data_IF_753530260646
#
_entry.id   IF_753530260646
#
_cell.length_a   1.000
_cell.length_b   1.000
_cell.length_c   1.000
_cell.angle_alpha   90.00
_cell.angle_beta   90.00
_cell.angle_gamma   90.00
#
_symmetry.space_group_name_H-M   'P 1'
#
loop_
_entity.id
_entity.type
_entity.pdbx_description
1 polymer ?
#
# COMPACT_ATOMS: atom_id res chain seq x y z
N UNK A 1 7.92 -38.52 -8.16
CA UNK A 1 8.07 -38.56 -9.82
C UNK A 1 6.35 -38.40 -10.07
N UNK A 2 5.58 -38.68 -10.24
CA UNK A 2 4.35 -38.21 -10.98
C UNK A 2 4.12 -37.07 -10.34
N UNK A 3 3.61 -36.29 -9.23
CA UNK A 3 3.01 -35.27 -8.86
C UNK A 3 4.02 -34.02 -8.73
N UNK A 4 5.21 -34.57 -8.65
CA UNK A 4 6.98 -33.89 -9.08
C UNK A 4 6.68 -33.17 -10.37
N UNK A 5 6.41 -34.06 -11.23
CA UNK A 5 6.41 -33.74 -12.64
C UNK A 5 5.11 -33.13 -13.17
N UNK A 6 3.91 -33.08 -12.42
CA UNK A 6 2.60 -33.00 -12.86
C UNK A 6 2.86 -31.19 -12.05
N UNK A 7 3.20 -30.91 -10.96
CA UNK A 7 3.33 -29.99 -10.31
C UNK A 7 4.40 -28.66 -11.75
N UNK A 8 5.90 -29.01 -11.62
CA UNK A 8 6.66 -28.72 -12.89
C UNK A 8 5.94 -28.32 -14.14
N UNK A 9 5.26 -29.35 -14.82
CA UNK A 9 4.70 -28.90 -15.65
C UNK A 9 3.32 -28.10 -15.29
N UNK A 10 2.50 -27.61 -14.56
CA UNK A 10 1.59 -26.24 -14.27
C UNK A 10 2.35 -25.47 -14.12
N UNK A 11 3.38 -25.37 -13.19
CA UNK A 11 4.38 -24.17 -13.00
C UNK A 11 4.71 -23.52 -14.48
N UNK A 12 5.23 -24.04 -15.12
CA UNK A 12 5.73 -23.95 -16.40
C UNK A 12 4.41 -23.15 -17.05
N UNK A 13 3.44 -23.47 -17.30
CA UNK A 13 2.11 -23.28 -18.05
C UNK A 13 2.12 -22.04 -17.01
N UNK A 14 1.82 -21.87 -16.14
CA UNK A 14 1.29 -20.71 -15.49
C UNK A 14 2.88 -19.36 -15.99
N UNK A 15 3.95 -19.74 -16.31
CA UNK A 15 4.97 -18.83 -16.19
C UNK A 15 4.66 -18.60 -17.38
N UNK A 16 4.47 -19.51 -18.50
CA UNK A 16 4.22 -18.95 -20.10
C UNK A 16 3.05 -18.02 -20.23
N UNK A 17 1.70 -18.37 -19.05
CA UNK A 17 0.55 -17.31 -19.62
C UNK A 17 0.96 -15.71 -18.30
N UNK A 18 2.12 -15.77 -17.65
CA UNK A 18 2.64 -14.81 -16.87
C UNK A 18 3.10 -13.87 -18.36
N UNK A 19 4.40 -14.41 -18.74
CA UNK A 19 4.94 -13.92 -20.19
C UNK A 19 3.63 -13.75 -20.89
N UNK A 20 2.96 -14.37 -21.24
CA UNK A 20 2.06 -13.90 -22.37
C UNK A 20 1.65 -12.61 -22.24
N UNK A 21 0.62 -12.58 -20.86
CA UNK A 21 0.42 -11.63 -19.93
C UNK A 21 1.33 -10.01 -20.21
N UNK A 22 2.53 -10.43 -19.56
CA UNK A 22 3.81 -9.30 -20.03
C UNK A 22 3.69 -8.79 -21.34
N UNK A 23 3.85 -9.48 -21.98
CA UNK A 23 3.81 -9.24 -23.63
C UNK A 23 2.71 -8.30 -23.91
N UNK A 24 1.17 -8.61 -23.25
CA UNK A 24 0.14 -8.08 -23.75
C UNK A 24 0.16 -6.36 -23.17
N UNK A 25 0.53 -6.79 -21.80
CA UNK A 25 0.93 -5.23 -20.90
C UNK A 25 1.93 -4.22 -22.00
N UNK A 26 2.54 -5.21 -22.35
CA UNK A 26 3.67 -4.16 -23.18
C UNK A 26 3.54 -3.81 -24.13
N UNK A 27 3.13 -4.31 -25.31
CA UNK A 27 2.05 -3.84 -26.42
C UNK A 27 0.95 -3.29 -26.36
N UNK A 28 0.60 -3.02 -25.18
CA UNK A 28 -0.91 -2.17 -24.68
C UNK A 28 -0.20 -0.89 -24.47
N UNK A 29 0.92 -1.03 -22.92
CA UNK A 29 1.73 0.14 -23.16
C UNK A 29 2.50 0.95 -24.15
N UNK A 30 2.46 0.56 -25.12
CA UNK A 30 3.48 0.76 -26.62
C UNK A 30 2.52 1.65 -27.38
N UNK A 31 1.26 0.63 -27.49
CA UNK A 31 0.45 1.54 -27.95
C UNK A 31 -0.72 2.65 -27.58
N UNK A 32 -0.41 3.02 -26.32
CA UNK A 32 -1.07 4.01 -25.49
C UNK A 32 -1.86 3.68 -24.78
N UNK A 33 -2.72 2.19 -25.26
CA UNK A 33 -3.91 1.89 -24.68
C UNK A 33 -3.32 1.53 -22.64
N UNK A 34 -3.06 2.21 -21.55
CA UNK A 34 -2.68 2.52 -20.88
C UNK A 34 -3.75 1.63 -19.53
N UNK A 35 -4.80 1.54 -19.81
CA UNK A 35 -6.19 0.74 -19.06
C UNK A 35 -5.84 -0.62 -19.23
N UNK A 36 -6.15 -1.03 -20.64
CA UNK A 36 -5.44 -2.79 -21.12
C UNK A 36 -4.05 -2.69 -20.29
N UNK A 37 -3.00 -1.92 -20.64
CA UNK A 37 -1.88 -2.23 -19.82
C UNK A 37 -1.72 -3.04 -18.54
N UNK A 38 -2.72 -1.78 -17.66
CA UNK A 38 -2.66 -1.85 -16.04
C UNK A 38 -3.96 -3.64 -15.96
N UNK A 39 -4.67 -4.16 -16.88
CA UNK A 39 -4.84 -5.25 -16.70
C UNK A 39 -4.32 -6.88 -17.27
N UNK A 40 -3.83 -6.51 -18.07
CA UNK A 40 -2.27 -7.30 -18.55
C UNK A 40 -1.76 -7.41 -17.41
N UNK A 41 -1.40 -6.51 -17.27
CA UNK A 41 0.17 -6.28 -15.55
C UNK A 41 -0.58 -6.97 -14.58
N UNK A 42 -1.84 -6.57 -14.29
CA UNK A 42 -2.53 -7.39 -12.94
C UNK A 42 -2.92 -8.59 -12.64
N UNK A 43 -3.18 -9.20 -14.12
CA UNK A 43 -3.22 -10.61 -14.20
C UNK A 43 -1.68 -11.01 -14.55
N UNK A 44 -0.41 -10.49 -14.72
CA UNK A 44 0.79 -10.99 -14.75
C UNK A 44 1.06 -11.04 -13.64
N UNK A 45 0.45 -9.99 -12.51
CA UNK A 45 0.97 -9.93 -10.87
C UNK A 45 -0.13 -11.27 -10.16
N UNK A 46 -1.34 -11.29 -10.57
CA UNK A 46 -2.03 -12.24 -9.44
C UNK A 46 -1.37 -13.64 -9.92
N UNK A 47 -0.61 -14.13 -11.47
CA UNK A 47 0.22 -14.99 -11.55
C UNK A 47 1.51 -15.29 -10.44
N UNK A 48 2.27 -14.53 -10.67
CA UNK A 48 3.12 -14.57 -10.34
C UNK A 48 3.62 -13.11 -9.00
N UNK A 49 3.19 -12.81 -8.18
CA UNK A 49 2.83 -11.37 -7.17
C UNK A 49 4.40 -11.34 -7.00
N UNK A 50 5.43 -11.98 -6.71
CA UNK A 50 6.81 -10.95 -6.60
C UNK A 50 7.34 -11.12 -7.53
N UNK A 51 6.73 -10.94 -9.11
CA UNK A 51 7.50 -10.24 -10.15
C UNK A 51 7.89 -9.13 -10.43
N UNK A 52 8.91 -8.05 -10.02
CA UNK A 52 9.16 -6.96 -10.07
C UNK A 52 8.57 -6.16 -11.56
N UNK A 53 9.05 -6.98 -12.79
CA UNK A 53 9.08 -7.09 -13.96
C UNK A 53 7.41 -6.51 -13.95
N UNK A 54 6.48 -6.96 -13.84
CA UNK A 54 4.78 -7.13 -13.99
C UNK A 54 4.60 -5.89 -13.31
N UNK A 55 5.35 -5.79 -11.90
CA UNK A 55 4.98 -4.50 -10.88
C UNK A 55 5.62 -3.65 -11.35
N UNK A 56 6.56 -3.24 -12.11
CA UNK A 56 6.73 -1.89 -12.51
C UNK A 56 6.36 -1.72 -13.78
N UNK A 57 5.60 -2.86 -14.60
CA UNK A 57 5.07 -2.44 -15.93
C UNK A 57 3.67 -1.45 -15.76
N UNK A 58 2.65 -2.06 -14.50
CA UNK A 58 1.17 -1.87 -14.24
C UNK A 58 1.95 -0.41 -13.70
N UNK A 59 2.76 0.17 -12.57
CA UNK A 59 3.34 1.39 -12.11
C UNK A 59 3.37 2.24 -13.49
N UNK A 60 4.22 2.16 -14.17
CA UNK A 60 4.41 2.72 -15.72
C UNK A 60 3.06 2.88 -16.08
N UNK A 61 1.76 2.28 -16.29
CA UNK A 61 0.78 2.06 -16.85
C UNK A 61 -0.32 3.37 -16.27
N UNK A 62 -0.13 3.01 -14.63
CA UNK A 62 -0.68 3.29 -13.89
C UNK A 62 -0.71 5.37 -13.69
N UNK A 63 0.89 5.72 -13.84
CA UNK A 63 1.39 6.96 -13.95
C UNK A 63 0.94 7.46 -15.36
N UNK A 64 1.00 6.84 -16.36
CA UNK A 64 0.23 7.33 -17.52
C UNK A 64 -1.10 7.81 -17.83
N UNK A 65 -2.12 7.21 -16.74
CA UNK A 65 -3.56 7.35 -16.76
C UNK A 65 -3.90 8.68 -15.65
N UNK A 66 -2.53 8.69 -14.68
CA UNK A 66 -2.71 9.73 -13.58
C UNK A 66 -3.25 8.88 -12.32
N UNK A 67 -3.17 7.35 -12.19
CA UNK A 67 -3.49 7.01 -11.18
C UNK A 67 -1.93 7.14 -10.27
N UNK A 68 -1.77 8.07 -9.62
CA UNK A 68 -0.60 8.38 -8.88
C UNK A 68 -0.54 7.67 -7.51
N UNK A 69 -1.41 7.08 -7.00
CA UNK A 69 -1.66 6.76 -5.87
C UNK A 69 -1.11 4.90 -5.89
N UNK A 70 -1.76 4.27 -6.57
CA UNK A 70 -2.22 2.78 -7.16
C UNK A 70 -0.52 2.95 -8.19
N UNK A 71 -0.31 3.82 -8.60
CA UNK A 71 1.49 3.30 -9.33
C UNK A 71 2.78 3.90 -8.10
N UNK A 72 2.56 4.44 -7.19
CA UNK A 72 3.41 4.48 -6.15
C UNK A 72 3.35 3.20 -5.18
N UNK A 73 2.06 2.71 -5.08
CA UNK A 73 1.69 1.24 -4.88
C UNK A 73 2.48 0.04 -5.16
N UNK A 74 2.31 0.21 -6.86
CA UNK A 74 2.82 -1.35 -7.37
C UNK A 74 4.22 -1.20 -7.64
N UNK A 75 5.21 0.76 -7.49
CA UNK A 75 6.24 0.61 -7.82
C UNK A 75 7.07 0.16 -6.52
N UNK A 76 6.18 0.77 -5.05
CA UNK A 76 6.71 0.00 -3.65
C UNK A 76 7.28 -1.11 -3.96
N UNK A 77 5.83 -1.82 -3.81
CA UNK A 77 5.88 -3.61 -3.81
C UNK A 77 6.85 -3.83 -5.03
N UNK A 78 7.44 -3.39 -6.16
CA UNK A 78 8.66 -3.75 -6.74
C UNK A 78 9.62 -3.56 -6.42
N UNK A 79 10.19 -2.19 -5.77
CA UNK A 79 11.31 -1.94 -4.81
C UNK A 79 11.54 -3.19 -3.94
N UNK A 80 10.67 -3.67 -3.04
CA UNK A 80 10.85 -4.77 -1.54
C UNK A 80 10.55 -6.12 -2.27
N UNK A 81 10.48 -6.55 -3.76
CA UNK A 81 10.60 -7.58 -4.56
C UNK A 81 11.80 -7.71 -4.70
N UNK A 82 12.46 -6.54 -5.69
CA UNK A 82 14.22 -6.23 -5.87
C UNK A 82 14.43 -4.98 -5.75
N UNK A 83 15.38 -5.21 -4.16
CA UNK A 83 15.95 -3.78 -4.00
C UNK A 83 17.04 -3.09 -4.83
N UNK A 84 17.22 -4.09 -5.52
CA UNK A 84 18.62 -3.33 -7.00
C UNK A 84 17.54 -3.10 -8.02
N UNK A 85 16.65 -3.28 -8.12
CA UNK A 85 15.98 -2.28 -9.51
C UNK A 85 15.98 -1.00 -9.74
N UNK A 86 16.52 -1.07 -10.65
CA UNK A 86 16.73 1.09 -10.76
C UNK A 86 15.17 1.36 -11.63
N UNK A 87 14.50 0.10 -11.97
CA UNK A 87 13.36 1.13 -12.29
C UNK A 87 12.31 1.00 -12.13
N UNK A 88 12.60 0.17 -10.30
CA UNK A 88 11.23 0.08 -9.37
C UNK A 88 11.54 1.46 -8.57
N UNK A 89 12.54 1.88 -8.36
CA UNK A 89 13.31 2.86 -7.48
C UNK A 89 12.73 4.30 -8.29
N UNK A 90 12.87 4.65 -10.16
CA UNK A 90 12.53 5.23 -10.97
C UNK A 90 11.38 5.45 -10.67
N UNK A 91 9.97 4.45 -10.92
CA UNK A 91 8.79 4.52 -11.04
C UNK A 91 8.27 5.03 -9.48
N UNK A 92 8.67 4.50 -8.61
CA UNK A 92 8.39 4.89 -6.89
C UNK A 92 8.60 6.47 -7.08
N UNK A 93 9.93 6.81 -7.28
CA UNK A 93 10.21 8.14 -7.53
C UNK A 93 9.16 8.86 -8.21
N UNK A 94 8.97 8.48 -9.75
CA UNK A 94 7.75 9.19 -10.54
C UNK A 94 6.44 9.16 -9.49
N UNK A 95 6.21 8.39 -9.32
CA UNK A 95 5.10 8.46 -8.47
C UNK A 95 4.48 9.25 -7.21
N UNK A 96 6.13 9.35 -6.15
CA UNK A 96 5.96 10.58 -5.44
C UNK A 96 5.72 12.05 -6.14
N UNK A 97 6.13 11.97 -7.34
CA UNK A 97 6.12 13.22 -8.15
C UNK A 97 5.04 14.01 -8.07
N UNK A 98 4.16 12.86 -8.79
CA UNK A 98 2.73 12.96 -9.27
C UNK A 98 1.94 13.25 -8.04
N UNK A 99 2.12 12.74 -6.72
CA UNK A 99 1.62 12.89 -5.98
C UNK A 99 2.10 14.40 -4.62
N UNK A 100 3.05 14.83 -5.44
CA UNK A 100 3.42 16.40 -5.16
C UNK A 100 4.68 16.09 -3.93
N UNK A 101 4.98 15.22 -3.51
CA UNK A 101 5.76 14.44 -2.56
C UNK A 101 7.24 14.67 -3.08
N UNK A 102 7.77 15.67 -3.75
CA UNK A 102 8.78 15.50 -4.15
C UNK A 102 10.53 14.96 -3.38
N UNK A 103 10.21 15.68 -1.77
CA UNK A 103 10.90 15.40 -0.72
C UNK A 103 11.28 14.34 -0.65
N UNK A 104 10.16 13.31 -0.86
CA UNK A 104 10.76 11.85 -1.02
C UNK A 104 11.02 10.70 -2.25
N UNK A 105 10.40 11.81 -3.31
CA UNK A 105 10.98 11.57 -4.53
C UNK A 105 12.34 11.07 -4.82
N UNK A 106 12.96 12.65 -4.13
CA UNK A 106 14.67 13.07 -4.51
C UNK A 106 15.63 11.87 -4.37
N UNK A 107 15.05 10.87 -2.99
CA UNK A 107 15.98 9.68 -2.65
C UNK A 107 15.54 8.76 -3.59
N UNK A 108 14.69 8.30 -3.58
CA UNK A 108 13.93 7.52 -4.77
C UNK A 108 15.00 7.11 -6.20
N UNK A 109 14.57 8.71 -6.77
CA UNK A 109 15.61 8.95 -7.36
C UNK A 109 17.32 9.16 -7.84
N UNK A 110 17.62 9.23 -6.80
CA UNK A 110 18.91 9.17 -6.56
C UNK A 110 18.96 7.94 -6.25
N UNK A 111 18.76 6.98 -5.57
CA UNK A 111 19.05 5.96 -6.05
C UNK A 111 18.98 4.81 -7.08
N UNK A 112 17.26 5.49 -7.74
CA UNK A 112 17.57 4.72 -9.40
C UNK A 112 19.09 4.96 -9.91
N UNK A 113 19.34 6.49 -10.11
CA UNK A 113 20.85 6.67 -10.72
C UNK A 113 22.05 5.85 -10.09
N UNK A 114 21.88 5.90 -8.73
CA UNK A 114 22.99 4.83 -8.27
C UNK A 114 23.10 3.38 -8.52
N UNK A 115 21.89 2.80 -9.11
CA UNK A 115 21.99 1.36 -9.55
C UNK A 115 21.96 1.29 -10.93
N UNK A 116 21.43 1.92 -11.49
CA UNK A 116 21.61 3.00 -13.36
C UNK A 116 21.97 3.88 -13.46
N UNK A 117 23.10 4.33 -14.06
CA UNK A 117 23.50 6.09 -13.50
C UNK A 117 23.51 5.93 -15.58
N UNK A 118 22.94 5.22 -16.16
CA UNK A 118 22.69 5.46 -17.79
C UNK A 118 21.36 5.60 -18.07
N UNK A 119 20.38 5.26 -16.82
CA UNK A 119 18.83 5.29 -17.30
C UNK A 119 18.16 6.55 -16.92
N UNK A 120 17.97 7.25 -18.73
CA UNK A 120 17.76 7.93 -19.11
C UNK A 120 16.25 8.98 -18.89
N UNK A 121 15.63 8.41 -18.23
CA UNK A 121 14.35 8.64 -17.13
C UNK A 121 14.75 9.02 -15.97
N UNK A 122 15.71 8.14 -15.33
CA UNK A 122 15.78 8.83 -13.96
C UNK A 122 16.84 9.69 -13.84
N UNK A 123 17.59 10.37 -14.77
CA UNK A 123 18.40 11.57 -15.04
C UNK A 123 17.26 12.66 -15.31
N UNK A 124 16.48 12.37 -15.93
CA UNK A 124 15.24 13.82 -16.64
C UNK A 124 14.45 13.57 -15.24
N UNK A 125 14.27 12.66 -14.31
CA UNK A 125 13.07 12.79 -13.52
C UNK A 125 14.10 13.51 -12.59
N UNK A 126 15.27 13.20 -12.19
CA UNK A 126 15.87 14.02 -10.84
C UNK A 126 16.47 15.26 -11.75
N UNK A 127 16.79 16.05 -12.57
CA UNK A 127 16.80 17.20 -13.39
C UNK A 127 15.50 18.05 -12.79
N UNK A 128 14.17 17.52 -12.92
CA UNK A 128 13.10 17.85 -12.47
C UNK A 128 12.98 18.14 -11.23
N UNK A 129 13.24 17.33 -10.29
CA UNK A 129 12.85 17.37 -8.84
C UNK A 129 13.86 18.05 -8.15
N UNK A 130 15.14 18.30 -8.66
CA UNK A 130 16.31 19.20 -8.07
C UNK A 130 16.07 20.52 -8.51
N UNK A 131 15.02 20.92 -9.36
CA UNK A 131 14.53 22.12 -9.94
C UNK A 131 14.41 23.12 -8.86
N UNK A 132 14.89 24.81 -8.62
CA UNK A 132 14.62 25.65 -7.62
C UNK A 132 12.93 25.63 -7.60
N UNK A 133 12.09 25.66 -8.26
CA UNK A 133 10.76 25.46 -8.14
C UNK A 133 10.20 24.32 -6.60
N UNK A 134 10.99 23.17 -7.64
CA UNK A 134 10.42 21.80 -6.86
C UNK A 134 11.23 21.90 -5.21
N UNK A 135 12.46 22.69 -4.99
CA UNK A 135 12.94 22.85 -3.97
C UNK A 135 12.32 23.45 -2.84
N UNK A 136 11.63 24.20 -3.31
CA UNK A 136 10.66 25.63 -2.92
C UNK A 136 9.17 24.74 -2.03
N UNK A 137 8.88 23.97 -3.05
CA UNK A 137 7.96 23.59 -2.92
C UNK A 137 7.99 22.47 -1.59
N UNK A 138 8.97 21.51 -1.47
CA UNK A 138 9.50 20.58 -0.93
C UNK A 138 9.86 21.32 0.26
N UNK A 139 10.89 22.46 0.75
CA UNK A 139 10.92 23.31 1.60
C UNK A 139 9.72 23.61 2.66
N UNK A 140 8.84 24.24 1.55
CA UNK A 140 7.44 24.59 2.04
C UNK A 140 6.69 23.68 2.69
N UNK A 141 6.30 22.35 2.57
CA UNK A 141 5.91 21.22 2.70
C UNK A 141 6.32 20.68 3.87
N UNK A 142 8.02 20.09 4.21
CA UNK A 142 8.72 19.90 5.37
C UNK A 142 8.54 20.63 6.04
N UNK A 143 8.16 22.10 6.14
CA UNK A 143 8.37 23.13 6.94
C UNK A 143 6.25 23.45 7.74
N UNK A 144 5.49 22.61 6.47
CA UNK A 144 4.66 22.83 7.53
C UNK A 144 4.39 21.48 8.91
N UNK A 145 3.56 21.94 9.81
CA UNK A 145 3.72 21.00 11.26
C UNK A 145 3.42 19.43 10.93
N UNK A 146 4.29 18.68 11.05
CA UNK A 146 3.84 16.98 10.77
C UNK A 146 2.30 16.69 11.41
N UNK A 147 1.48 17.02 10.91
CA UNK A 147 -0.14 16.50 11.38
C UNK A 147 0.27 15.23 10.39
N UNK A 148 0.04 14.13 11.28
CA UNK A 148 0.45 12.84 10.37
C UNK A 148 -0.72 12.59 8.77
N UNK A 149 -0.01 12.79 8.24
CA UNK A 149 -0.29 12.98 6.67
C UNK A 149 -1.49 11.86 6.46
N UNK A 150 -2.25 11.97 5.65
CA UNK A 150 -3.99 11.22 5.79
C UNK A 150 -2.82 10.12 4.74
N UNK A 151 -2.19 10.09 4.04
CA UNK A 151 -1.18 8.94 3.18
C UNK A 151 0.07 8.64 3.83
N UNK A 152 0.27 8.90 4.98
CA UNK A 152 0.68 8.46 6.12
C UNK A 152 0.07 7.64 7.19
N UNK A 153 -0.58 6.86 6.80
CA UNK A 153 -2.12 5.90 7.19
C UNK A 153 -1.32 4.90 6.76
N UNK A 154 -0.44 4.40 7.58
CA UNK A 154 0.73 2.63 7.33
C UNK A 154 -0.87 1.91 7.02
N UNK A 155 -0.72 1.24 6.29
CA UNK A 155 -1.86 0.68 5.94
C UNK A 155 -2.80 -0.40 6.48
N UNK A 156 -3.90 0.40 7.24
CA UNK A 156 -4.99 -0.33 7.81
C UNK A 156 -5.77 -1.67 7.31
N UNK A 157 -5.29 -2.73 7.70
CA UNK A 157 -6.45 -3.68 7.61
C UNK A 157 -7.83 -3.63 7.44
N UNK A 158 -8.38 -3.77 6.27
CA UNK A 158 -9.94 -3.83 6.26
C UNK A 158 -10.52 -4.71 7.43
N UNK A 159 -9.76 -5.85 8.12
CA UNK A 159 -10.70 -6.44 9.06
C UNK A 159 -10.21 -5.81 10.69
N UNK A 160 -8.77 -5.61 11.00
CA UNK A 160 -8.64 -5.20 12.23
C UNK A 160 -8.15 -4.16 12.05
N UNK A 161 -8.08 -3.41 11.03
CA UNK A 161 -7.97 -1.28 11.18
C UNK A 161 -6.72 -1.02 11.60
N UNK A 162 -5.89 -2.42 11.31
CA UNK A 162 -4.03 -1.97 12.56
C UNK A 162 -3.50 -1.25 11.33
N UNK A 163 -2.28 -0.50 11.15
CA UNK A 163 -1.71 -0.05 10.53
C UNK A 163 -0.50 -0.78 10.51
N UNK A 164 0.02 -1.79 9.78
CA UNK A 164 0.64 -2.84 9.13
C UNK A 164 1.54 -2.13 7.69
N UNK A 165 3.08 -2.65 7.88
CA UNK A 165 4.00 -2.20 6.70
C UNK A 165 3.72 -3.25 5.62
N UNK A 166 3.15 -4.47 6.15
CA UNK A 166 3.05 -6.00 5.27
C UNK A 166 1.69 -6.75 5.37
N UNK A 167 0.99 -6.78 4.02
CA UNK A 167 -0.32 -7.14 3.72
C UNK A 167 -0.50 -7.54 1.97
N UNK A 168 -1.69 -8.27 1.98
CA UNK A 168 -1.73 -8.21 0.65
C UNK A 168 -3.47 -7.14 0.32
N UNK A 169 -3.43 -7.42 -0.67
CA UNK A 169 -5.09 -6.96 -1.63
C UNK A 169 -6.11 -7.89 -2.23
N UNK A 170 -7.56 -7.91 -1.24
CA UNK A 170 -8.56 -8.84 -1.97
C UNK A 170 -8.41 -8.10 -3.35
N UNK A 171 -8.78 -9.03 -4.63
CA UNK A 171 -8.67 -8.46 -5.51
C UNK A 171 -10.51 -8.41 -5.92
N UNK A 172 -11.50 -8.69 -5.16
CA UNK A 172 -13.02 -9.32 -5.19
C UNK A 172 -13.52 -7.63 -4.84
N UNK A 173 -13.09 -7.53 -3.73
CA UNK A 173 -13.06 -5.85 -2.72
C UNK A 173 -12.34 -4.61 -2.68
N UNK A 174 -11.17 -5.04 -3.23
CA UNK A 174 -10.45 -4.45 -3.50
C UNK A 174 -9.28 -3.48 -2.35
N UNK A 175 -9.55 -3.62 -1.60
CA UNK A 175 -9.37 -3.84 0.17
C UNK A 175 -7.98 -4.35 0.66
N UNK A 176 -7.06 -3.36 1.33
CA UNK A 176 -5.58 -4.18 1.86
C UNK A 176 -5.63 -5.03 2.84
N UNK A 177 -5.43 -5.91 3.30
CA UNK A 177 -5.61 -6.34 4.72
C UNK A 177 -3.99 -7.33 5.34
N UNK A 178 -3.53 -7.32 6.63
CA UNK A 178 -2.37 -7.26 6.84
C UNK A 178 -2.14 -8.97 6.51
N UNK A 179 -0.72 -9.40 7.16
CA UNK A 179 -0.28 -10.58 6.70
C UNK A 179 -1.28 -11.54 7.53
N UNK A 180 -1.07 -11.22 8.59
CA UNK A 180 -1.71 -12.02 9.53
C UNK A 180 -3.19 -12.28 8.87
N UNK A 181 -4.25 -11.07 8.80
CA UNK A 181 -5.68 -11.50 8.20
C UNK A 181 -6.04 -11.51 7.32
N UNK A 182 -5.22 -11.62 5.80
CA UNK A 182 -5.16 -12.62 5.05
C UNK A 182 -4.60 -13.97 5.12
N UNK A 183 -3.55 -14.54 6.11
CA UNK A 183 -3.46 -15.87 5.81
C UNK A 183 -3.88 -16.29 7.17
N UNK A 184 -5.16 -15.96 7.90
CA UNK A 184 -6.15 -16.59 7.93
C UNK A 184 -7.44 -16.45 7.31
N UNK A 185 -7.76 -15.57 6.58
CA UNK A 185 -8.86 -15.62 5.20
C UNK A 185 -9.10 -16.57 4.54
N UNK A 186 -7.17 -16.68 3.72
CA UNK A 186 -7.41 -17.71 3.02
C UNK A 186 -7.49 -19.20 3.50
N UNK A 187 -7.42 -19.39 4.89
CA UNK A 187 -7.27 -20.66 5.12
C UNK A 187 -8.84 -21.00 5.50
N UNK A 188 -10.08 -19.82 5.92
CA UNK A 188 -10.80 -20.21 5.85
C UNK A 188 -11.80 -20.62 4.89
N UNK A 189 -11.70 -19.57 3.47
CA UNK A 189 -12.07 -19.82 2.35
C UNK A 189 -11.92 -21.34 1.63
N UNK A 190 -11.32 -22.57 2.09
CA UNK A 190 -10.61 -23.73 1.76
C UNK A 190 -11.75 -24.62 2.17
N UNK A 191 -13.03 -23.69 2.95
CA UNK A 191 -13.80 -24.34 3.07
C UNK A 191 -15.46 -24.40 2.04
N UNK A 192 -15.84 -22.96 2.41
CA UNK A 192 -16.60 -22.67 1.08
C UNK A 192 -16.72 -21.80 0.63
N UNK A 193 -16.64 -21.84 -0.67
CA UNK A 193 -17.56 -20.77 -1.72
C UNK A 193 -18.78 -20.17 -1.61
N UNK A 194 -19.52 -19.18 -1.26
CA UNK A 194 -20.56 -18.61 -1.13
C UNK A 194 -20.71 -17.09 -2.06
N UNK A 195 -22.23 -16.59 -2.67
CA UNK A 195 -22.35 -15.66 -3.62
C UNK A 195 -22.72 -14.32 -3.19
N UNK A 196 -22.64 -13.84 -4.81
CA UNK A 196 -22.82 -12.53 -4.47
C UNK A 196 -24.68 -12.55 -3.63
N UNK A 197 -24.30 -11.23 -2.93
CA UNK A 197 -25.45 -10.32 -2.93
C UNK A 197 -25.60 -9.19 -1.52
N UNK A 198 -25.48 -7.86 -1.76
CA UNK A 198 -26.01 -6.82 -0.90
C UNK A 198 -27.66 -7.36 -1.03
N UNK A 199 -28.11 -7.01 0.31
CA UNK A 199 -29.00 -5.68 -0.34
C UNK A 199 -29.16 -4.78 1.21
N UNK A 200 -29.90 -3.22 1.01
CA UNK A 200 -29.46 -1.91 1.93
C UNK A 200 -29.92 -2.13 2.90
N UNK A 201 -29.47 -0.61 4.04
CA UNK A 201 -30.46 -0.25 4.49
C UNK A 201 -31.07 -0.87 6.02
N UNK A 202 -31.02 0.54 7.08
CA UNK A 202 -31.86 0.84 8.30
C UNK A 202 -31.19 0.10 9.33
N UNK A 203 -30.38 1.70 9.48
CA UNK A 203 -30.33 1.71 11.01
C UNK A 203 -31.80 2.99 11.22
N UNK A 204 -32.03 2.30 12.92
CA UNK A 204 -31.70 2.80 14.14
C UNK A 204 -32.10 2.01 15.25
N UNK A 205 -31.48 2.63 16.40
CA UNK A 205 -31.89 2.64 17.78
C UNK A 205 -31.40 1.70 18.64
N UNK A 206 -30.92 1.85 19.70
CA UNK A 206 -31.60 1.82 21.07
C UNK A 206 -30.97 0.79 22.01
N UNK A 207 -30.52 1.27 23.35
CA UNK A 207 -29.55 1.05 24.08
C UNK A 207 -30.39 -0.55 24.87
N UNK A 208 -29.66 -1.14 25.42
CA UNK A 208 -29.94 -2.50 26.44
C UNK A 208 -28.56 -2.89 27.37
N UNK A 209 -27.91 -2.49 28.34
CA UNK A 209 -28.11 -3.08 29.25
C UNK A 209 -28.19 -4.37 30.25
N UNK A 210 -27.98 -4.54 31.42
CA UNK A 210 -27.45 -5.78 31.91
C UNK A 210 -26.28 -6.25 31.87
N UNK A 211 -25.21 -6.59 32.86
CA UNK A 211 -25.53 -6.75 34.67
C UNK A 211 -25.05 -8.51 34.50
N UNK A 212 -24.79 -9.46 35.49
CA UNK A 212 -24.03 -8.77 36.66
C UNK A 212 -22.67 -9.73 37.20
N UNK A 213 -21.70 -9.78 38.21
CA UNK A 213 -21.57 -8.95 39.53
C UNK A 213 -20.09 -9.05 40.16
N UNK A 214 -20.25 -8.10 41.21
CA UNK A 214 -20.27 -8.01 42.60
C UNK A 214 -18.91 -8.48 43.45
N UNK A 215 -17.89 -7.70 43.51
CA UNK A 215 -18.23 -7.64 45.63
C UNK A 215 -17.36 -6.63 45.85
N UNK A 216 -18.14 -6.30 46.82
CA UNK A 216 -17.84 -5.40 47.97
C UNK A 216 -18.33 -5.23 49.29
N UNK A 217 -18.25 -4.75 50.63
CA UNK A 217 -17.16 -4.11 51.29
C UNK A 217 -16.51 -3.79 52.41
N UNK A 218 -15.61 -2.96 52.44
CA UNK A 218 -15.52 -2.80 53.86
C UNK A 218 -14.86 -1.28 54.34
N UNK A 219 -15.76 -0.47 55.25
CA UNK A 219 -15.26 0.83 55.40
C UNK A 219 -14.37 1.46 56.18
N UNK A 220 -13.74 2.98 55.79
CA UNK A 220 -12.73 3.85 56.85
C UNK A 220 -13.47 4.38 58.11
N UNK A 221 -13.20 5.38 59.06
CA UNK A 221 -13.15 7.12 58.70
C UNK A 221 -11.45 7.26 58.96
N UNK A 222 -11.68 8.32 58.81
CA UNK A 222 -10.37 9.49 59.33
C UNK A 222 -10.05 11.01 58.78
N UNK A 223 -10.82 11.71 59.40
CA UNK A 223 -11.01 13.04 59.43
C UNK A 223 -11.22 13.56 61.22
N UNK A 224 -10.72 15.41 61.20
CA UNK A 224 -10.22 16.42 60.13
C UNK A 224 -9.22 17.04 60.89
N UNK A 225 -8.84 18.54 59.92
CA UNK A 225 -8.89 19.37 60.67
C UNK A 225 -8.10 20.43 59.67
N UNK A 226 -8.53 22.01 59.57
CA UNK A 226 -7.72 23.00 58.96
C UNK A 226 -6.86 24.33 59.33
N UNK A 227 -6.39 24.90 58.52
CA UNK A 227 -6.39 26.54 58.41
C UNK A 227 -4.96 27.41 58.55
N UNK A 228 -5.22 28.30 58.17
CA UNK A 228 -4.31 29.64 58.13
C UNK A 228 -3.87 29.36 57.03
N UNK A 229 -3.75 30.57 55.88
CA UNK A 229 -3.82 32.48 55.65
C UNK A 229 -2.45 32.95 55.83
N UNK A 230 -2.26 33.78 54.96
CA UNK A 230 -1.51 35.00 54.62
C UNK A 230 -1.93 35.31 53.42
N UNK A 231 -2.00 36.73 52.90
CA UNK A 231 -1.76 37.63 53.64
C UNK A 231 -0.40 38.81 53.14
N UNK A 232 -0.82 39.78 52.86
CA UNK A 232 -0.15 41.25 52.00
C UNK A 232 0.46 41.34 50.37
N UNK A 233 -0.34 42.21 50.28
CA UNK A 233 0.04 43.37 49.58
C UNK A 233 -1.17 43.81 48.48
#
# INVERSE_FOLDING_TARGET
AGESEKREKSQSSVEAERRQAQSQGDAALDSGDYRSAVDFFTKAVRLQPRDCRSLCGRARAQLELGEAHEAFMSASMAVRVQPESAVAHLRKGLALRSLGQEHKALPCLQEAMRLDPDLPEARKAMGLASSPKSQRASKKESAAPAREQPEERAFRCAECNDAAEFGAIDEADGNWYCKACWESFVSEDSAVQRPKGLPEDDSPKGARTGAAAADEPSAPPGEPAPASAAGGA
#
